data_IF_716663505254
#
_entry.id   IF_716663505254
#
_cell.length_a   1.000
_cell.length_b   1.000
_cell.length_c   1.000
_cell.angle_alpha   90.00
_cell.angle_beta   90.00
_cell.angle_gamma   90.00
#
_symmetry.space_group_name_H-M   'P 1'
#
loop_
_entity.id
_entity.type
_entity.pdbx_description
1 polymer ?
#
# COMPACT_ATOMS: atom_id res chain seq x y z
N UNK A 1 -78.48 15.35 -40.37
CA UNK A 1 -77.61 14.76 -39.91
C UNK A 1 -76.58 15.39 -39.04
N UNK A 2 -77.00 15.89 -37.77
CA UNK A 2 -75.73 16.75 -36.86
C UNK A 2 -74.78 16.54 -36.51
N UNK A 3 -73.79 16.74 -36.00
CA UNK A 3 -72.52 16.53 -35.40
C UNK A 3 -72.16 17.78 -34.95
N UNK A 4 -72.09 17.29 -33.53
CA UNK A 4 -71.19 17.92 -32.29
C UNK A 4 -70.91 16.82 -31.44
N UNK A 5 -70.65 16.16 -30.66
CA UNK A 5 -68.63 17.52 -30.66
C UNK A 5 -67.81 16.33 -30.24
N UNK A 6 -66.49 17.60 -30.10
CA UNK A 6 -65.44 16.50 -28.74
C UNK A 6 -64.73 17.81 -28.65
N UNK A 7 -64.83 17.85 -27.49
CA UNK A 7 -63.87 18.98 -26.82
C UNK A 7 -62.50 18.03 -26.15
N UNK A 8 -61.56 17.81 -26.33
CA UNK A 8 -60.31 17.41 -25.79
C UNK A 8 -59.65 17.97 -24.91
N UNK A 9 -59.68 17.76 -23.57
CA UNK A 9 -59.37 17.82 -22.69
C UNK A 9 -57.63 17.75 -22.64
N UNK A 10 -56.94 18.33 -22.98
CA UNK A 10 -55.18 18.96 -22.51
C UNK A 10 -54.95 18.35 -21.04
N UNK A 11 -54.69 16.94 -20.51
CA UNK A 11 -54.39 17.01 -19.38
C UNK A 11 -52.87 16.84 -19.41
N UNK A 12 -52.36 17.95 -18.78
CA UNK A 12 -50.63 17.98 -18.35
C UNK A 12 -50.26 17.51 -17.26
N UNK A 13 -49.83 15.73 -18.19
CA UNK A 13 -48.84 15.22 -17.41
C UNK A 13 -47.52 15.30 -17.45
N UNK A 14 -47.13 16.35 -15.99
CA UNK A 14 -45.87 16.51 -16.12
C UNK A 14 -44.90 15.27 -15.50
N UNK A 15 -44.24 14.68 -16.29
CA UNK A 15 -43.48 13.48 -16.00
C UNK A 15 -42.26 14.17 -15.83
N UNK A 16 -42.40 13.97 -14.33
CA UNK A 16 -40.77 14.48 -13.74
C UNK A 16 -39.28 13.30 -14.15
N UNK A 17 -38.76 13.47 -15.07
CA UNK A 17 -38.20 12.69 -15.71
C UNK A 17 -37.26 12.65 -14.38
N UNK A 18 -37.05 11.79 -13.58
CA UNK A 18 -35.53 11.74 -12.56
C UNK A 18 -34.44 11.48 -13.61
N UNK A 19 -33.95 12.58 -13.76
CA UNK A 19 -32.56 11.94 -14.53
C UNK A 19 -31.93 11.46 -13.19
N UNK A 20 -31.91 10.55 -13.95
CA UNK A 20 -30.87 9.08 -13.58
C UNK A 20 -29.46 9.47 -14.65
N UNK A 21 -28.71 10.39 -13.54
CA UNK A 21 -27.19 10.53 -13.99
C UNK A 21 -26.94 8.55 -14.81
N UNK A 22 -26.50 8.63 -15.84
CA UNK A 22 -26.52 7.67 -16.50
C UNK A 22 -24.62 7.64 -15.59
N UNK A 23 -24.59 6.56 -15.20
CA UNK A 23 -23.44 6.03 -15.11
C UNK A 23 -22.45 5.98 -16.05
N UNK A 24 -21.07 7.00 -16.38
CA UNK A 24 -20.32 6.66 -17.20
C UNK A 24 -20.03 5.26 -17.83
N UNK A 25 -20.26 4.89 -18.66
CA UNK A 25 -20.07 3.46 -19.41
C UNK A 25 -18.23 3.18 -19.07
N UNK A 26 -18.62 1.73 -18.55
CA UNK A 26 -17.36 0.68 -17.78
C UNK A 26 -16.46 0.65 -19.13
N UNK A 27 -15.96 1.28 -19.99
CA UNK A 27 -14.74 1.70 -20.54
C UNK A 27 -13.55 0.59 -20.08
N UNK A 28 -13.00 -0.24 -20.35
CA UNK A 28 -11.54 -1.22 -20.06
C UNK A 28 -10.95 0.00 -19.71
N UNK A 29 -10.18 -0.08 -18.35
CA UNK A 29 -9.18 0.18 -18.12
C UNK A 29 -7.84 0.10 -18.13
N UNK A 30 -7.36 1.01 -18.99
CA UNK A 30 -5.95 0.01 -19.36
C UNK A 30 -4.76 0.67 -18.32
N UNK A 31 -3.74 -0.32 -18.67
CA UNK A 31 -2.63 0.05 -18.01
C UNK A 31 -2.36 1.94 -17.57
N UNK A 32 -2.44 2.42 -18.81
CA UNK A 32 -2.28 3.65 -19.40
C UNK A 32 -2.82 4.85 -18.81
N UNK A 33 -4.18 4.22 -17.69
CA UNK A 33 -4.98 4.97 -17.03
C UNK A 33 -4.30 5.34 -15.78
N UNK A 34 -3.25 4.67 -15.22
CA UNK A 34 -2.77 4.85 -13.80
C UNK A 34 -2.33 5.95 -13.74
N UNK A 35 -2.55 6.63 -12.58
CA UNK A 35 -1.96 7.91 -12.33
C UNK A 35 0.00 7.73 -12.67
N UNK A 36 0.33 8.86 -13.02
CA UNK A 36 2.07 9.12 -13.15
C UNK A 36 2.51 8.10 -12.29
N UNK A 37 3.54 7.59 -12.37
CA UNK A 37 4.55 6.81 -11.85
C UNK A 37 5.73 7.56 -11.23
N UNK A 38 5.56 9.01 -11.31
CA UNK A 38 6.35 9.72 -10.55
C UNK A 38 5.88 10.67 -9.17
N UNK A 39 4.44 10.42 -9.11
CA UNK A 39 4.21 10.70 -7.71
C UNK A 39 4.68 10.03 -6.60
N UNK A 40 6.04 9.72 -6.22
CA UNK A 40 5.79 9.53 -4.31
C UNK A 40 4.80 9.56 -3.77
N UNK A 41 4.09 9.06 -3.04
CA UNK A 41 2.69 9.18 -2.71
C UNK A 41 2.57 10.07 -1.77
N UNK A 42 2.66 11.77 -1.87
CA UNK A 42 3.30 13.27 -1.50
C UNK A 42 2.95 12.79 0.27
N UNK A 43 1.88 12.61 0.84
CA UNK A 43 1.80 12.63 1.46
C UNK A 43 2.42 11.69 2.71
N UNK A 44 3.11 10.38 1.91
CA UNK A 44 3.76 9.30 2.90
C UNK A 44 5.53 9.92 2.68
N UNK A 45 5.57 10.85 1.85
CA UNK A 45 6.85 11.72 1.62
C UNK A 45 7.41 12.84 2.19
N UNK A 46 6.20 13.49 2.39
CA UNK A 46 5.97 14.97 3.19
C UNK A 46 6.93 15.53 4.41
N UNK A 47 7.55 16.22 4.08
CA UNK A 47 8.57 17.13 5.33
C UNK A 47 7.39 18.17 5.70
N UNK A 48 6.30 18.17 5.60
CA UNK A 48 5.31 19.03 6.49
C UNK A 48 4.43 18.58 7.47
N UNK A 49 4.85 17.59 7.93
CA UNK A 49 3.98 17.01 9.21
C UNK A 49 4.37 18.00 10.52
N UNK A 50 3.31 17.46 11.45
CA UNK A 50 3.77 17.71 13.05
C UNK A 50 4.51 17.05 13.92
N UNK A 51 6.18 17.04 13.57
CA UNK A 51 7.11 16.62 14.79
C UNK A 51 6.10 16.57 16.14
N UNK A 52 6.19 14.78 16.83
CA UNK A 52 6.24 15.15 17.90
C UNK A 52 7.44 14.66 18.76
N UNK A 53 7.77 15.06 20.11
CA UNK A 53 8.95 14.86 21.18
C UNK A 53 8.44 12.95 21.66
N UNK A 54 8.40 12.21 20.61
CA UNK A 54 8.55 10.94 21.19
C UNK A 54 9.97 9.94 21.43
N UNK A 55 10.33 9.21 22.02
CA UNK A 55 10.80 8.06 22.22
C UNK A 55 11.08 7.23 20.91
N UNK A 56 12.30 6.95 20.03
CA UNK A 56 12.06 5.60 19.49
C UNK A 56 11.65 4.52 19.66
N UNK A 57 10.66 3.88 18.46
CA UNK A 57 10.31 2.60 18.98
C UNK A 57 10.97 1.90 17.76
N UNK A 58 11.51 0.78 18.10
CA UNK A 58 11.92 -0.56 17.19
C UNK A 58 10.33 -1.21 16.71
N UNK A 59 9.82 -0.77 15.92
CA UNK A 59 8.15 -1.79 15.00
C UNK A 59 8.47 -2.44 14.66
N UNK A 60 9.73 -2.91 14.13
CA UNK A 60 10.20 -4.62 12.82
C UNK A 60 11.72 -4.86 13.20
N UNK A 61 11.52 -5.76 14.20
CA UNK A 61 13.14 -6.27 14.02
C UNK A 61 13.46 -7.20 12.49
N UNK A 62 13.96 -6.87 11.94
CA UNK A 62 14.69 -8.26 10.91
C UNK A 62 15.58 -9.02 11.37
N UNK A 63 16.70 -8.50 11.94
CA UNK A 63 17.73 -9.48 12.34
C UNK A 63 18.81 -8.74 13.54
N UNK A 64 19.56 -9.23 14.46
CA UNK A 64 20.09 -8.62 15.21
C UNK A 64 21.07 -6.74 14.80
N UNK A 65 20.95 -6.37 13.81
CA UNK A 65 21.48 -4.84 13.11
C UNK A 65 20.85 -4.07 12.36
N UNK A 66 19.63 -5.01 11.37
CA UNK A 66 18.81 -4.61 11.02
C UNK A 66 16.93 -4.07 11.48
N UNK A 67 16.53 -3.39 11.49
CA UNK A 67 15.06 -3.16 12.11
C UNK A 67 15.15 -1.64 11.59
N UNK A 68 13.54 -1.59 11.38
CA UNK A 68 12.29 -0.24 11.38
C UNK A 68 12.23 0.13 12.43
N UNK A 69 12.63 1.56 12.68
CA UNK A 69 11.79 2.36 13.87
C UNK A 69 10.78 3.50 13.56
N UNK A 70 10.06 3.71 14.41
CA UNK A 70 9.11 4.67 14.22
C UNK A 70 9.25 6.26 15.50
N UNK A 71 9.84 6.92 14.96
CA UNK A 71 10.11 8.29 15.28
C UNK A 71 9.18 9.47 15.78
N UNK A 72 9.32 10.65 16.23
CA UNK A 72 8.18 11.49 16.26
C UNK A 72 6.76 10.94 15.84
N UNK A 73 6.31 10.42 16.69
CA UNK A 73 4.64 9.57 16.30
C UNK A 73 4.08 10.19 17.20
N UNK A 74 2.60 9.99 17.07
CA UNK A 74 1.75 10.29 17.60
C UNK A 74 0.88 9.00 17.64
N UNK A 75 -0.02 8.24 18.56
CA UNK A 75 -0.70 6.80 18.16
C UNK A 75 -0.34 6.23 17.14
N UNK A 76 1.29 5.83 16.93
CA UNK A 76 1.38 4.78 16.53
C UNK A 76 1.82 5.03 14.89
N UNK A 77 1.62 6.89 14.55
CA UNK A 77 1.82 6.96 13.22
C UNK A 77 2.59 7.99 13.51
N UNK A 78 3.82 8.22 12.74
CA UNK A 78 4.55 9.35 12.42
C UNK A 78 6.38 8.43 11.63
N UNK A 79 7.12 9.42 11.43
CA UNK A 79 8.00 9.19 10.90
C UNK A 79 8.86 7.54 11.09
N UNK A 80 8.89 7.01 9.58
CA UNK A 80 9.56 5.73 9.96
C UNK A 80 10.78 5.32 9.34
N UNK A 81 11.60 4.66 9.80
CA UNK A 81 12.83 4.97 9.70
C UNK A 81 13.40 3.47 9.40
N UNK A 82 14.84 3.00 8.33
CA UNK A 82 15.13 1.75 8.37
C UNK A 82 16.59 2.64 8.81
N UNK A 83 16.92 1.00 9.61
CA UNK A 83 17.86 1.43 10.30
C UNK A 83 19.16 0.05 10.27
N UNK A 84 20.26 -0.31 9.91
CA UNK A 84 21.55 -1.27 9.82
C UNK A 84 22.61 -0.52 10.45
N UNK A 85 23.07 -1.30 11.59
CA UNK A 85 23.68 -0.73 12.28
C UNK A 85 24.78 -1.36 12.04
N UNK A 86 25.18 -2.49 11.40
CA UNK A 86 26.46 -3.13 10.81
C UNK A 86 26.78 -2.18 9.22
N UNK A 87 26.33 -1.73 8.41
CA UNK A 87 26.80 -1.04 7.06
C UNK A 87 26.90 0.59 7.72
N UNK A 88 25.82 0.87 8.84
CA UNK A 88 25.69 2.21 9.05
C UNK A 88 24.95 3.04 8.42
N UNK A 89 24.14 2.35 7.50
CA UNK A 89 22.82 3.05 6.68
C UNK A 89 21.76 3.46 8.20
N UNK A 90 21.26 4.27 7.55
CA UNK A 90 20.00 4.97 8.68
C UNK A 90 19.23 6.11 7.18
N UNK A 91 17.98 4.90 6.91
CA UNK A 91 17.56 6.11 5.48
C UNK A 91 15.95 6.30 6.39
N UNK A 92 15.41 7.78 6.04
CA UNK A 92 14.19 7.60 6.40
C UNK A 92 12.87 7.18 5.13
N UNK A 93 12.18 6.31 5.33
CA UNK A 93 10.94 5.52 4.54
C UNK A 93 10.53 6.45 4.36
N UNK A 94 9.33 6.92 5.17
CA UNK A 94 8.74 8.39 4.79
C UNK A 94 7.69 8.19 6.24
N UNK A 95 6.67 9.07 6.17
CA UNK A 95 5.87 9.16 7.21
C UNK A 95 4.68 7.92 6.97
N UNK A 96 4.69 7.58 7.82
CA UNK A 96 3.79 5.89 7.61
C UNK A 96 2.65 5.89 9.06
N UNK A 97 2.56 4.66 9.03
CA UNK A 97 1.46 4.16 10.28
C UNK A 97 1.32 2.79 10.25
N UNK A 98 3.20 2.06 9.87
CA UNK A 98 3.12 0.85 10.18
C UNK A 98 2.22 -0.04 11.08
N UNK A 99 1.68 0.11 12.52
CA UNK A 99 0.63 0.01 12.99
C UNK A 99 -1.01 -0.13 12.75
N UNK A 100 -0.66 0.59 11.46
CA UNK A 100 -2.65 0.46 10.73
C UNK A 100 -2.34 -1.00 9.64
N UNK A 101 -0.92 -1.43 9.09
CA UNK A 101 -1.07 -2.32 8.49
C UNK A 101 -1.12 -3.49 9.13
N UNK A 102 -2.68 -4.53 8.86
CA UNK A 102 -2.64 -5.36 9.82
C UNK A 102 -2.23 -6.95 9.19
N UNK A 103 -1.19 -6.59 7.47
CA UNK A 103 -0.96 -7.94 7.65
C UNK A 103 0.40 -8.63 8.04
N UNK A 104 0.69 -9.44 7.02
CA UNK A 104 1.67 -9.96 7.54
C UNK A 104 3.31 -9.41 6.80
N UNK A 105 4.09 -9.47 7.37
CA UNK A 105 5.49 -8.80 6.89
C UNK A 105 6.52 -9.73 6.70
N UNK A 106 7.11 -10.72 6.04
CA UNK A 106 8.18 -11.70 6.11
C UNK A 106 9.77 -10.78 5.65
N UNK A 107 10.81 -11.09 6.38
CA UNK A 107 12.02 -10.27 5.26
C UNK A 107 13.21 -11.74 5.66
N UNK A 108 13.43 -12.44 4.78
CA UNK A 108 14.39 -13.76 4.19
C UNK A 108 15.36 -13.32 3.55
N UNK A 109 15.42 -11.84 3.46
CA UNK A 109 16.79 -11.81 2.35
C UNK A 109 17.97 -11.52 3.65
N UNK A 110 18.78 -12.78 3.15
CA UNK A 110 20.29 -12.86 4.02
C UNK A 110 21.05 -12.06 3.17
N UNK A 111 21.06 -12.10 1.67
CA UNK A 111 21.99 -10.86 1.15
C UNK A 111 22.13 -9.68 1.89
N UNK A 112 21.30 -8.86 2.61
CA UNK A 112 20.88 -7.95 3.22
C UNK A 112 20.53 -6.99 1.89
N UNK A 113 20.33 -6.65 1.13
CA UNK A 113 19.76 -5.36 0.14
C UNK A 113 18.65 -5.35 0.11
N UNK A 114 17.99 -6.30 0.10
CA UNK A 114 15.99 -6.34 -0.09
C UNK A 114 15.51 -6.16 1.26
N UNK A 115 14.78 -5.00 1.43
CA UNK A 115 14.16 -4.75 2.41
C UNK A 115 12.30 -4.15 2.14
N UNK A 116 11.32 -4.07 2.72
CA UNK A 116 10.15 -4.15 2.13
C UNK A 116 9.36 -3.51 3.81
N UNK A 117 8.74 -2.41 3.25
CA UNK A 117 8.16 -1.66 4.97
C UNK A 117 6.19 -1.25 4.11
N UNK A 118 5.20 -2.62 4.00
CA UNK A 118 4.46 -2.30 3.91
C UNK A 118 3.19 -0.93 4.52
N UNK A 119 2.91 -0.13 4.19
CA UNK A 119 1.84 1.08 4.54
C UNK A 119 0.33 0.69 4.47
N UNK A 120 -0.53 1.65 4.89
CA UNK A 120 -2.25 2.06 4.71
C UNK A 120 -1.82 2.47 4.60
N UNK A 121 -2.81 3.87 3.90
CA UNK A 121 -3.37 4.89 4.06
C UNK A 121 -4.43 5.04 5.03
N UNK A 122 -4.18 5.68 6.32
CA UNK A 122 -5.33 5.80 7.52
C UNK A 122 -6.15 7.18 7.13
N UNK A 123 -7.52 7.32 7.58
CA UNK A 123 -8.08 7.91 7.77
C UNK A 123 -9.34 7.85 6.61
N UNK A 124 -10.17 8.62 6.84
CA UNK A 124 -11.54 8.11 5.40
C UNK A 124 -11.16 8.08 3.95
N UNK A 125 -11.16 7.40 3.70
CA UNK A 125 -11.02 7.16 1.89
C UNK A 125 -11.88 7.46 0.55
N UNK A 126 -12.61 8.21 1.08
CA UNK A 126 -13.82 8.93 0.54
C UNK A 126 -13.98 8.12 -0.62
N UNK A 127 -15.32 8.71 -1.83
CA UNK A 127 -15.69 8.00 -2.93
C UNK A 127 -14.81 7.21 -3.43
N UNK A 128 -13.84 7.20 -4.10
CA UNK A 128 -12.26 7.02 -5.17
C UNK A 128 -11.91 6.09 -4.23
N UNK A 129 -12.22 5.82 -2.83
CA UNK A 129 -11.00 4.69 -2.22
C UNK A 129 -9.62 5.43 -2.39
N UNK A 130 -8.98 4.33 -0.99
CA UNK A 130 -7.88 4.52 -0.75
C UNK A 130 -6.12 3.51 -1.82
N UNK A 131 -5.73 3.96 -1.82
CA UNK A 131 -4.42 3.26 -2.68
C UNK A 131 -3.67 3.06 -1.82
N UNK A 132 -2.75 1.63 -1.37
CA UNK A 132 -1.81 1.19 -0.51
C UNK A 132 -0.73 0.95 -1.30
N UNK A 133 0.54 1.22 -0.36
CA UNK A 133 1.85 1.00 -0.77
C UNK A 133 2.80 0.79 -0.36
N UNK A 134 3.58 -0.04 -0.88
CA UNK A 134 4.33 -0.83 0.31
C UNK A 134 6.16 -0.03 -0.56
N UNK A 135 6.67 0.71 0.77
CA UNK A 135 7.96 1.00 0.21
C UNK A 135 9.13 -0.42 0.36
N UNK A 136 10.18 -0.20 -0.54
CA UNK A 136 10.90 -1.49 -0.91
C UNK A 136 12.40 -0.82 -1.35
N UNK A 137 13.05 -1.32 -0.98
CA UNK A 137 14.80 -0.66 -1.76
C UNK A 137 15.47 -2.32 -1.95
N UNK A 138 16.86 -2.14 -2.65
CA UNK A 138 17.35 -3.34 -3.28
C UNK A 138 18.75 -2.85 -3.45
N UNK A 139 19.12 -1.96 -2.53
CA UNK A 139 20.77 -1.51 -2.12
C UNK A 139 21.03 -1.08 -1.07
N UNK A 140 20.05 -2.64 0.04
CA UNK A 140 20.62 -2.56 1.52
C UNK A 140 19.80 -1.38 2.38
N UNK A 141 18.66 -0.84 1.99
CA UNK A 141 18.74 0.24 2.45
C UNK A 141 18.53 1.79 2.34
N UNK A 142 19.68 2.14 1.59
CA UNK A 142 19.98 2.92 1.39
C UNK A 142 18.70 4.07 0.96
N UNK A 143 18.23 3.50 -0.16
CA UNK A 143 17.28 4.00 -1.00
C UNK A 143 15.68 3.61 -0.73
N UNK A 144 14.80 4.15 -0.56
CA UNK A 144 13.26 3.30 -0.97
C UNK A 144 12.68 4.08 -1.83
N UNK A 145 11.86 2.72 -3.16
CA UNK A 145 10.75 3.20 -4.33
C UNK A 145 10.00 2.46 -3.55
N UNK A 146 8.84 2.82 -4.53
CA UNK A 146 7.12 3.05 -3.91
C UNK A 146 6.35 1.98 -5.13
N UNK A 147 5.65 0.91 -4.58
CA UNK A 147 4.89 -0.03 -5.45
C UNK A 147 3.59 0.27 -4.72
N UNK A 148 2.71 0.22 -5.62
CA UNK A 148 0.97 0.42 -5.20
C UNK A 148 0.87 -1.60 -5.25
N UNK A 149 0.62 -2.16 -4.05
CA UNK A 149 0.04 -3.47 -3.84
C UNK A 149 -1.21 -3.70 -4.05
N UNK A 150 -2.15 -2.77 -4.02
CA UNK A 150 -3.62 -2.80 -4.17
C UNK A 150 -4.34 -2.51 -5.76
N UNK A 151 -3.54 -2.45 -6.81
CA UNK A 151 -4.01 -2.15 -7.98
C UNK A 151 -5.05 -2.67 -8.35
N UNK A 152 -5.50 -3.77 -8.34
CA UNK A 152 -6.55 -4.60 -8.60
C UNK A 152 -7.76 -4.61 -7.42
N UNK A 153 -7.73 -3.96 -6.15
CA UNK A 153 -8.63 -3.64 -5.03
C UNK A 153 -8.40 -2.51 -4.54
N UNK A 154 -9.00 -1.93 -4.84
CA UNK A 154 -9.16 -0.42 -3.97
C UNK A 154 -9.84 -0.59 -2.75
N UNK A 155 -9.59 -0.22 -1.75
CA UNK A 155 -9.92 -0.57 -0.26
C UNK A 155 -10.30 0.91 0.06
N UNK A 156 -11.79 0.78 0.92
CA UNK A 156 -12.50 2.14 1.68
C UNK A 156 -11.99 2.02 3.17
N UNK A 157 -11.75 0.43 3.27
CA UNK A 157 -10.81 0.63 4.59
C UNK A 157 -9.80 -0.17 4.69
N UNK A 158 -8.53 0.50 4.37
CA UNK A 158 -7.49 0.47 4.09
C UNK A 158 -6.91 -0.40 5.49
N UNK A 159 -7.01 0.19 6.47
CA UNK A 159 -6.68 -0.77 8.02
C UNK A 159 -7.30 -2.19 7.72
N UNK A 160 -8.84 -2.43 7.62
CA UNK A 160 -9.32 -3.69 7.71
C UNK A 160 -8.91 -4.56 6.86
N UNK A 161 -8.91 -4.07 5.34
CA UNK A 161 -8.37 -4.68 4.22
C UNK A 161 -6.90 -5.10 4.14
N UNK A 162 -5.79 -4.53 5.32
CA UNK A 162 -4.85 -4.86 4.89
C UNK A 162 -4.35 -6.13 5.40
N UNK A 163 -5.14 -6.94 6.55
CA UNK A 163 -5.21 -7.88 6.79
C UNK A 163 -5.40 -9.08 6.26
N UNK A 164 -5.94 -9.21 4.50
CA UNK A 164 -5.94 -10.20 3.77
C UNK A 164 -4.33 -10.20 2.82
N UNK A 165 -3.78 -9.45 3.40
CA UNK A 165 -2.08 -9.11 2.32
C UNK A 165 -0.94 -10.00 3.58
N UNK A 166 0.25 -10.63 2.92
CA UNK A 166 1.43 -10.91 2.98
C UNK A 166 2.17 -10.65 2.12
N UNK A 167 3.69 -9.57 2.56
CA UNK A 167 4.73 -10.02 2.02
C UNK A 167 5.95 -10.79 2.15
N UNK A 168 6.58 -11.21 1.39
CA UNK A 168 7.47 -12.00 1.49
C UNK A 168 8.86 -10.89 0.85
N UNK A 169 9.64 -11.30 1.07
CA UNK A 169 11.42 -10.61 0.73
C UNK A 169 11.90 -11.28 0.61
N UNK A 170 12.57 -12.03 -0.44
CA UNK A 170 13.59 -12.61 -0.27
C UNK A 170 15.13 -12.19 -1.15
N UNK A 171 16.03 -12.69 -1.33
CA UNK A 171 17.23 -12.22 -2.02
C UNK A 171 16.87 -11.41 -3.39
N UNK A 172 16.00 -12.22 -4.31
CA UNK A 172 15.82 -11.90 -5.59
C UNK A 172 14.41 -11.55 -6.13
N UNK A 173 13.63 -11.40 -4.72
CA UNK A 173 11.84 -11.13 -5.35
C UNK A 173 11.46 -11.02 -3.97
N UNK A 174 10.34 -10.16 -4.31
CA UNK A 174 8.92 -9.81 -3.29
C UNK A 174 7.88 -10.47 -4.06
N UNK A 175 7.37 -11.02 -3.02
CA UNK A 175 6.16 -11.79 -3.12
C UNK A 175 4.93 -11.01 -2.47
N UNK A 176 3.84 -10.83 -3.50
CA UNK A 176 2.61 -9.86 -2.60
C UNK A 176 1.78 -11.26 -2.51
N UNK A 177 1.21 -11.08 -1.62
CA UNK A 177 0.07 -12.25 -1.39
C UNK A 177 -1.11 -11.55 -1.27
N UNK A 178 -2.12 -11.87 -1.33
CA UNK A 178 -3.25 -11.35 -1.15
C UNK A 178 -4.72 -12.53 -0.59
N UNK A 179 -5.55 -12.62 0.25
CA UNK A 179 -6.13 -14.07 0.33
C UNK A 179 -7.47 -13.46 0.06
N UNK A 180 -7.72 -14.28 -1.21
CA UNK A 180 -9.26 -14.25 -1.55
C UNK A 180 -10.52 -15.07 -1.00
N UNK A 181 -11.32 -14.29 -0.25
CA UNK A 181 -12.41 -14.48 0.39
C UNK A 181 -12.38 -16.00 0.93
N UNK A 182 -13.30 -17.03 1.79
CA UNK A 182 -13.13 -17.52 2.24
C UNK A 182 -12.79 -19.20 1.67
N UNK A 183 -12.84 -18.75 -0.04
CA UNK A 183 -12.23 -20.10 -0.55
C UNK A 183 -10.66 -20.76 -0.42
N UNK A 184 -9.95 -20.08 0.11
CA UNK A 184 -8.85 -20.88 0.69
C UNK A 184 -7.55 -20.82 -0.68
N UNK A 185 -8.11 -19.88 -1.62
CA UNK A 185 -6.96 -19.67 -2.66
C UNK A 185 -6.10 -18.19 -2.97
N UNK A 186 -4.86 -18.04 -2.50
CA UNK A 186 -3.96 -16.63 -2.49
C UNK A 186 -3.79 -16.50 -3.63
N UNK A 187 -4.08 -15.49 -4.16
CA UNK A 187 -3.48 -14.81 -5.60
C UNK A 187 -2.04 -14.40 -4.67
N UNK A 188 -0.61 -14.50 -5.72
CA UNK A 188 0.47 -14.41 -5.71
C UNK A 188 0.86 -13.97 -6.91
N UNK A 189 1.63 -13.00 -6.46
CA UNK A 189 2.64 -11.74 -7.45
C UNK A 189 3.85 -11.84 -6.80
N UNK A 190 4.83 -12.34 -7.59
CA UNK A 190 6.39 -12.20 -7.48
C UNK A 190 6.51 -10.76 -8.74
N UNK A 191 7.28 -9.89 -7.93
CA UNK A 191 8.22 -9.48 -8.17
C UNK A 191 9.31 -9.29 -8.18
N UNK A 192 10.20 -9.52 -9.35
CA UNK A 192 12.01 -9.40 -8.99
C UNK A 192 12.47 -7.99 -8.74
N UNK A 193 13.41 -8.51 -7.48
CA UNK A 193 14.05 -7.53 -6.77
C UNK A 193 15.43 -7.24 -7.88
N UNK A 194 15.88 -6.18 -8.30
CA UNK A 194 16.96 -5.95 -8.89
C UNK A 194 17.33 -4.36 -8.76
N UNK A 195 18.72 -4.40 -8.51
CA UNK A 195 19.13 -3.07 -8.27
C UNK A 195 19.31 -2.23 -9.12
N UNK A 196 19.13 -0.78 -9.04
CA UNK A 196 18.56 -0.07 -9.36
C UNK A 196 17.09 -0.52 -10.78
N UNK A 197 16.76 -1.13 -10.67
CA UNK A 197 15.14 -1.36 -11.42
C UNK A 197 14.13 -0.66 -10.23
N UNK A 198 13.17 0.16 -10.52
CA UNK A 198 12.12 0.58 -9.87
C UNK A 198 10.52 0.35 -10.63
N UNK A 199 10.00 -0.37 -10.04
CA UNK A 199 8.58 -0.55 -10.45
C UNK A 199 7.53 1.15 -10.68
N UNK A 200 6.87 0.70 -11.80
CA UNK A 200 6.53 1.67 -12.31
C UNK A 200 6.99 2.90 -13.42
N UNK A 201 8.28 2.93 -12.93
CA UNK A 201 9.23 3.93 -13.61
C UNK A 201 9.58 3.41 -15.10
N UNK A 202 9.44 3.84 -16.58
CA UNK A 202 9.40 3.27 -17.80
C UNK A 202 10.66 2.52 -17.72
N UNK A 203 11.57 1.72 -17.12
CA UNK A 203 12.52 0.81 -17.17
C UNK A 203 12.19 -0.01 -17.74
N UNK A 204 13.14 -0.89 -18.80
CA UNK A 204 12.11 -2.43 -18.56
C UNK A 204 13.25 -3.18 -17.65
N UNK A 205 12.79 -4.20 -17.36
CA UNK A 205 13.33 -5.22 -16.88
C UNK A 205 14.47 -5.73 -17.62
N UNK A 206 15.72 -6.43 -17.30
CA UNK A 206 16.10 -7.56 -17.68
C UNK A 206 15.37 -8.81 -18.94
N UNK A 207 16.58 -8.78 -20.00
CA UNK A 207 15.80 -9.47 -20.62
C UNK A 207 15.65 -11.10 -19.81
N UNK A 208 14.39 -12.37 -19.85
CA UNK A 208 14.17 -13.28 -19.20
C UNK A 208 13.35 -12.88 -18.29
N UNK A 209 13.62 -11.65 -17.57
CA UNK A 209 12.64 -11.50 -16.15
C UNK A 209 11.75 -10.77 -16.08
N UNK A 210 10.27 -11.28 -15.88
CA UNK A 210 8.96 -10.70 -16.29
C UNK A 210 8.57 -10.47 -14.50
N UNK A 211 7.66 -10.15 -14.08
CA UNK A 211 6.83 -10.06 -13.00
C UNK A 211 5.54 -11.52 -12.91
N UNK A 212 5.76 -12.25 -12.02
CA UNK A 212 4.98 -13.54 -12.64
C UNK A 212 3.07 -13.33 -11.65
N UNK A 213 2.54 -13.56 -11.90
CA UNK A 213 1.14 -13.26 -11.21
C UNK A 213 0.45 -15.14 -11.41
N UNK A 214 -0.19 -15.21 -10.25
CA UNK A 214 -0.55 -16.66 -10.10
C UNK A 214 0.82 -17.23 -9.76
N UNK A 215 1.59 -16.90 -9.14
CA UNK A 215 3.06 -17.80 -8.73
C UNK A 215 2.69 -18.42 -7.34
N UNK A 216 3.75 -19.66 -7.23
CA UNK A 216 3.86 -19.97 -5.81
C UNK A 216 4.68 -19.63 -4.61
N UNK A 217 4.72 -19.42 -3.69
CA UNK A 217 5.35 -19.07 -2.36
C UNK A 217 6.33 -20.10 -2.36
N UNK A 218 8.00 -20.13 -2.06
CA UNK A 218 9.05 -20.78 -1.35
C UNK A 218 8.29 -21.19 -0.14
N UNK A 219 9.01 -22.25 0.43
CA UNK A 219 8.45 -23.20 1.68
C UNK A 219 9.80 -22.33 3.11
N UNK A 220 8.94 -22.07 3.97
CA UNK A 220 10.33 -21.92 5.05
C UNK A 220 10.35 -21.04 5.23
N UNK A 221 9.69 -19.66 4.46
CA UNK A 221 9.81 -18.96 4.71
C UNK A 221 10.28 -17.71 5.95
N UNK A 222 11.11 -17.22 6.59
CA UNK A 222 10.88 -16.52 8.10
C UNK A 222 11.60 -15.28 8.31
N UNK A 223 11.74 -14.47 8.80
CA UNK A 223 12.32 -13.30 9.25
C UNK A 223 13.38 -14.09 10.10
N UNK A 224 14.58 -13.65 10.27
CA UNK A 224 15.61 -13.99 11.12
C UNK A 224 14.93 -13.35 12.72
N UNK A 225 14.59 -12.70 12.80
CA UNK A 225 14.40 -12.23 14.36
C UNK A 225 13.05 -13.01 15.03
N UNK A 226 12.25 -13.73 13.89
CA UNK A 226 10.75 -14.15 13.82
C UNK A 226 9.79 -13.41 14.22
N UNK A 227 9.85 -12.32 13.72
CA UNK A 227 8.37 -11.45 13.96
C UNK A 227 8.34 -10.94 12.25
N UNK A 228 6.99 -10.64 12.43
CA UNK A 228 6.24 -11.23 10.91
C UNK A 228 4.83 -9.59 10.95
N UNK A 229 5.07 -9.69 12.21
CA UNK A 229 4.00 -8.39 12.09
C UNK A 229 4.45 -7.08 12.89
N UNK A 230 4.06 -5.62 12.64
CA UNK A 230 4.47 -4.37 13.06
C UNK A 230 4.28 -4.26 14.59
N UNK A 231 4.88 -4.18 15.38
CA UNK A 231 4.28 -3.89 16.99
C UNK A 231 4.62 -2.66 17.26
N UNK A 232 4.10 -1.86 17.75
CA UNK A 232 4.19 -0.26 18.47
C UNK A 232 2.85 -0.73 19.63
N UNK A 233 3.91 0.25 20.44
CA UNK A 233 3.45 0.27 22.13
C UNK A 233 2.56 1.77 21.66
N UNK A 234 1.18 1.77 21.57
CA UNK A 234 0.41 3.05 21.26
C UNK A 234 0.28 3.48 23.12
N UNK A 235 0.80 3.15 23.97
CA UNK A 235 1.23 3.45 25.46
C UNK A 235 1.61 4.99 25.65
N UNK A 236 3.17 5.12 24.83
CA UNK A 236 3.62 5.71 24.41
C UNK A 236 3.21 7.11 23.50
N UNK A 237 2.90 8.48 24.55
CA UNK A 237 2.34 9.36 24.37
C UNK A 237 3.76 10.51 24.31
N UNK A 238 3.06 11.28 23.02
CA UNK A 238 4.32 12.67 23.10
C UNK A 238 4.08 13.65 24.41
N UNK A 239 5.39 13.73 24.94
CA UNK A 239 5.02 14.54 25.91
C UNK A 239 4.97 16.08 25.04
N UNK A 240 3.96 16.68 25.53
CA UNK A 240 3.84 18.29 25.48
C UNK A 240 4.48 18.77 24.16
N UNK A 241 4.27 18.72 22.96
CA UNK A 241 4.56 19.21 22.03
C UNK A 241 4.80 20.93 21.93
N UNK A 242 5.73 21.58 21.26
CA UNK A 242 5.90 22.96 21.03
C UNK A 242 4.93 23.47 19.91
#
# INVERSE_FOLDING_TARGET
MKRLPLIVLSCLTILAACQQTQMPDTGRYTYSDMPLPNAKPALMISENWKKYNTPPQIIYKIDGHRFITLESYDNCSGETWYNDTKSGVRTRVGHTSPNGFLGKLIIDDQTGMNVAVPTVTTGSCGDRGCRNYLAYSTDGGKSFNWLQYDSDHISFDSVKSSKDYSFYVTSDSLYVTKKWGNFGNDLIDRYPLRLGYVYGKNAKLPEGVSIQFGSTLPKGLRTPSGQDHYICDASILPTNGD
#
